data_IF_603784294709
#
_entry.id   IF_603784294709
#
_cell.length_a   1.000
_cell.length_b   1.000
_cell.length_c   1.000
_cell.angle_alpha   90.00
_cell.angle_beta   90.00
_cell.angle_gamma   90.00
#
_symmetry.space_group_name_H-M   'P 1'
#
loop_
_entity.id
_entity.type
_entity.pdbx_description
1 polymer ?
#
# COMPACT_ATOMS: atom_id res chain seq x y z
N UNK A 1 -0.50 -30.24 2.77
CA UNK A 1 -1.20 -29.30 1.79
C UNK A 1 -2.10 -30.16 1.05
N UNK A 2 -3.44 -30.13 0.81
CA UNK A 2 -4.22 -30.99 -0.20
C UNK A 2 -3.98 -29.96 -1.25
N UNK A 3 -4.61 -30.55 -2.48
CA UNK A 3 -4.64 -29.95 -3.94
C UNK A 3 -6.04 -29.27 -4.17
N UNK A 4 -6.98 -28.69 -3.21
CA UNK A 4 -7.76 -27.79 -2.79
C UNK A 4 -7.34 -26.82 -2.15
N UNK A 5 -6.26 -26.56 -1.15
CA UNK A 5 -5.63 -25.63 -1.11
C UNK A 5 -4.84 -25.15 -1.76
N UNK A 6 -3.92 -25.84 -2.81
CA UNK A 6 -2.93 -24.82 -3.41
C UNK A 6 -3.51 -24.77 -4.80
N UNK A 7 -4.81 -25.29 -4.84
CA UNK A 7 -5.72 -24.39 -6.20
C UNK A 7 -6.15 -22.80 -5.76
N UNK A 8 -6.95 -23.28 -4.47
CA UNK A 8 -7.62 -21.34 -3.61
C UNK A 8 -5.98 -20.72 -3.44
N UNK A 9 -5.25 -21.34 -3.46
CA UNK A 9 -3.64 -20.54 -2.94
C UNK A 9 -3.51 -20.00 -4.51
N UNK A 10 -3.08 -20.91 -5.72
CA UNK A 10 -3.40 -20.12 -7.28
C UNK A 10 -3.57 -19.10 -7.62
N UNK A 11 -4.91 -19.50 -7.83
CA UNK A 11 -6.27 -18.87 -7.92
C UNK A 11 -6.32 -16.95 -7.29
N UNK A 12 -5.65 -17.54 -6.06
CA UNK A 12 -5.42 -16.11 -4.98
C UNK A 12 -4.52 -15.41 -5.55
N UNK A 13 -3.43 -16.13 -5.93
CA UNK A 13 -2.21 -15.33 -6.25
C UNK A 13 -2.25 -15.15 -8.01
N UNK A 14 -2.94 -15.48 -8.62
CA UNK A 14 -2.65 -14.93 -10.04
C UNK A 14 -3.76 -13.91 -9.69
N UNK A 15 -4.31 -13.68 -8.77
CA UNK A 15 -5.47 -12.63 -8.68
C UNK A 15 -4.71 -11.45 -8.49
N UNK A 16 -4.34 -11.71 -7.18
CA UNK A 16 -3.08 -10.40 -6.86
C UNK A 16 -2.13 -10.16 -7.48
N UNK A 17 -1.85 -10.62 -8.30
CA UNK A 17 -0.29 -10.62 -9.49
C UNK A 17 -1.20 -9.47 -10.33
N UNK A 18 -2.26 -10.24 -10.88
CA UNK A 18 -2.76 -8.98 -11.75
C UNK A 18 -3.51 -7.90 -11.38
N UNK A 19 -3.77 -7.59 -9.91
CA UNK A 19 -4.50 -6.51 -9.63
C UNK A 19 -2.71 -5.52 -9.33
N UNK A 20 -1.94 -6.29 -8.95
CA UNK A 20 -0.52 -5.54 -9.05
C UNK A 20 -0.04 -4.84 -10.58
N UNK A 21 -0.33 -5.77 -11.48
CA UNK A 21 0.07 -5.15 -12.86
C UNK A 21 -1.08 -4.53 -13.22
N UNK A 22 -2.12 -3.59 -12.54
CA UNK A 22 -2.56 -2.68 -12.98
C UNK A 22 -1.84 -2.18 -13.91
N UNK A 23 -2.72 -1.06 -14.68
CA UNK A 23 -2.01 -0.72 -15.60
C UNK A 23 -2.18 1.28 -15.59
N UNK A 24 -3.05 1.13 -14.12
CA UNK A 24 -2.60 2.51 -13.57
C UNK A 24 -2.65 2.10 -11.95
N UNK A 25 -2.19 0.88 -11.59
CA UNK A 25 -1.42 0.69 -10.20
C UNK A 25 -0.68 1.28 -9.83
N UNK A 26 0.79 0.42 -8.63
CA UNK A 26 1.46 1.24 -8.13
C UNK A 26 2.59 1.11 -9.07
N UNK A 27 3.03 -0.22 -9.91
CA UNK A 27 3.88 -0.33 -11.18
C UNK A 27 3.79 0.68 -11.97
N UNK A 28 2.69 1.92 -12.03
CA UNK A 28 2.79 2.81 -13.23
C UNK A 28 3.28 4.18 -13.31
N UNK A 29 3.59 3.90 -11.95
CA UNK A 29 3.96 5.17 -11.00
C UNK A 29 5.26 5.80 -12.09
N UNK A 30 5.66 6.86 -12.44
CA UNK A 30 6.43 7.42 -13.02
C UNK A 30 7.53 8.19 -12.74
N UNK A 31 6.55 9.17 -11.21
CA UNK A 31 7.56 10.12 -10.44
C UNK A 31 7.00 10.72 -9.18
N UNK A 32 7.05 11.21 -8.22
CA UNK A 32 6.79 11.45 -7.34
C UNK A 32 7.15 13.01 -6.47
N UNK A 33 5.82 13.97 -7.34
CA UNK A 33 6.46 15.50 -7.01
C UNK A 33 5.62 15.89 -6.20
N UNK A 34 6.76 16.67 -5.18
CA UNK A 34 6.15 16.85 -4.18
C UNK A 34 5.85 19.00 -4.66
N UNK A 35 4.68 19.15 -3.92
CA UNK A 35 4.39 20.53 -4.77
C UNK A 35 4.51 21.87 -3.83
N UNK A 36 5.18 23.06 -4.06
CA UNK A 36 4.63 24.09 -3.63
C UNK A 36 3.80 25.14 -3.78
N UNK A 37 4.05 26.43 -3.68
CA UNK A 37 3.52 27.48 -4.08
C UNK A 37 3.97 28.18 -5.63
N UNK A 38 5.25 27.85 -5.49
CA UNK A 38 5.98 28.65 -7.00
C UNK A 38 5.39 27.24 -7.86
N UNK A 39 4.96 27.59 -8.84
CA UNK A 39 4.74 27.16 -10.34
C UNK A 39 5.69 25.93 -10.93
N UNK A 40 5.53 25.13 -10.78
CA UNK A 40 6.30 23.99 -11.11
C UNK A 40 6.17 23.00 -12.67
N UNK A 41 7.24 22.34 -13.54
CA UNK A 41 6.63 21.71 -14.30
C UNK A 41 7.56 20.15 -14.77
N UNK A 42 6.33 19.49 -14.85
CA UNK A 42 7.15 17.76 -14.81
C UNK A 42 7.12 17.39 -16.09
N UNK A 43 7.98 16.68 -16.16
CA UNK A 43 8.09 16.21 -17.79
C UNK A 43 6.97 14.86 -17.64
N UNK A 44 6.45 14.31 -16.98
CA UNK A 44 5.41 13.26 -16.93
C UNK A 44 4.03 14.04 -16.37
N UNK A 45 4.04 14.81 -16.82
CA UNK A 45 2.27 15.49 -16.35
C UNK A 45 2.31 16.93 -17.32
N UNK A 46 0.99 17.38 -17.28
CA UNK A 46 0.51 18.51 -18.15
C UNK A 46 0.79 19.76 -17.55
N UNK A 47 1.05 20.78 -17.79
CA UNK A 47 0.85 22.28 -17.62
C UNK A 47 1.83 22.33 -15.71
N UNK A 48 1.69 23.48 -15.52
CA UNK A 48 2.11 24.36 -14.05
C UNK A 48 1.58 24.00 -13.19
N UNK A 49 2.49 23.25 -12.16
CA UNK A 49 1.55 22.80 -10.81
C UNK A 49 1.95 23.79 -9.38
N UNK A 50 1.34 24.09 -9.03
CA UNK A 50 1.28 24.75 -7.35
C UNK A 50 0.32 24.06 -6.37
N UNK A 51 1.01 24.75 -4.96
CA UNK A 51 -0.53 24.23 -4.53
C UNK A 51 -0.16 25.47 -3.20
N UNK A 52 -1.47 25.89 -2.78
CA UNK A 52 -1.47 27.05 -1.61
C UNK A 52 -3.16 26.18 -0.80
N UNK A 53 -2.99 27.06 0.24
CA UNK A 53 -4.25 27.56 1.15
C UNK A 53 -5.59 27.06 0.69
N UNK A 54 -5.90 27.28 -0.77
CA UNK A 54 -7.24 26.81 -1.30
C UNK A 54 -6.95 25.86 -2.29
N UNK A 55 -5.76 24.66 -2.45
CA UNK A 55 -5.28 23.62 -2.92
C UNK A 55 -4.58 23.80 -4.00
N UNK A 56 -4.71 22.44 -4.78
CA UNK A 56 -4.02 22.19 -5.50
C UNK A 56 -4.23 23.18 -7.62
N UNK A 57 -3.45 23.37 -7.83
CA UNK A 57 -3.19 24.42 -9.07
C UNK A 57 -2.71 23.90 -9.86
N UNK A 58 -3.86 23.88 -11.58
CA UNK A 58 -2.37 23.69 -12.89
C UNK A 58 -3.14 24.73 -13.64
N UNK A 59 -2.37 25.31 -14.37
CA UNK A 59 -2.06 26.21 -15.70
C UNK A 59 -1.55 25.52 -16.29
N UNK A 60 -2.96 24.86 -17.81
CA UNK A 60 -2.16 24.27 -18.80
C UNK A 60 -2.13 25.29 -19.79
N UNK A 61 -0.87 25.30 -20.70
CA UNK A 61 -0.86 25.83 -21.76
C UNK A 61 -1.60 25.47 -22.68
N UNK A 62 -1.86 26.32 -23.99
CA UNK A 62 -2.43 26.15 -24.95
C UNK A 62 -2.05 24.74 -25.60
N UNK A 63 -3.28 23.75 -25.68
CA UNK A 63 -3.03 22.71 -26.12
C UNK A 63 -3.20 21.86 -24.93
N UNK A 64 -2.90 21.54 -24.18
CA UNK A 64 -2.90 20.77 -23.14
C UNK A 64 -3.85 21.06 -22.34
N UNK A 65 -4.65 19.70 -21.86
CA UNK A 65 -5.53 19.41 -21.45
C UNK A 65 -5.67 18.44 -20.27
N UNK A 66 -6.48 18.34 -19.43
CA UNK A 66 -7.17 17.35 -18.49
C UNK A 66 -7.96 16.64 -18.23
N UNK A 67 -8.60 15.50 -18.10
CA UNK A 67 -9.75 15.39 -17.79
C UNK A 67 -9.98 14.96 -16.49
N UNK A 68 -10.91 15.98 -16.02
CA UNK A 68 -11.36 16.01 -14.52
C UNK A 68 -12.59 15.13 -14.85
N UNK A 69 -13.68 13.80 -13.80
CA UNK A 69 -14.61 13.64 -13.94
C UNK A 69 -15.41 13.34 -14.97
N UNK A 70 -14.62 13.34 -15.95
CA UNK A 70 -14.65 12.78 -17.42
C UNK A 70 -14.84 14.07 -17.97
N UNK A 71 -14.49 15.65 -17.43
CA UNK A 71 -15.04 16.42 -18.37
C UNK A 71 -13.17 16.84 -18.63
N UNK A 72 -13.19 17.48 -20.21
CA UNK A 72 -12.11 18.22 -20.68
C UNK A 72 -11.70 19.47 -19.40
N UNK A 73 -11.19 20.03 -19.54
CA UNK A 73 -10.75 21.27 -18.41
C UNK A 73 -9.24 21.72 -19.50
N UNK A 74 -9.23 23.15 -19.79
CA UNK A 74 -8.12 23.94 -20.26
C UNK A 74 -8.02 25.10 -19.43
N UNK A 75 -6.31 25.72 -19.50
CA UNK A 75 -6.47 26.81 -19.07
C UNK A 75 -6.45 26.35 -17.31
N UNK A 76 -6.50 27.69 -16.23
CA UNK A 76 -6.34 27.48 -14.96
C UNK A 76 -7.81 26.14 -14.54
N UNK A 77 -6.77 25.20 -13.69
CA UNK A 77 -7.59 24.34 -13.14
C UNK A 77 -7.55 24.58 -11.52
N UNK A 78 -8.53 24.37 -10.47
CA UNK A 78 -8.26 24.78 -9.00
C UNK A 78 -8.92 23.30 -8.32
N UNK A 79 -8.30 22.47 -8.03
CA UNK A 79 -8.13 21.54 -6.89
C UNK A 79 -8.79 21.97 -5.54
N UNK A 80 -10.23 21.25 -4.71
CA UNK A 80 -10.38 21.70 -3.56
C UNK A 80 -9.35 20.85 -2.57
N UNK A 81 -8.83 21.80 -1.79
CA UNK A 81 -8.34 20.89 -0.81
C UNK A 81 -8.75 19.95 -0.07
N UNK A 82 -7.67 19.00 -0.16
CA UNK A 82 -7.54 16.99 0.33
C UNK A 82 -7.27 17.02 1.66
N UNK A 83 -8.14 16.16 2.23
CA UNK A 83 -7.89 16.22 3.95
C UNK A 83 -6.71 14.70 4.01
N UNK A 84 -5.97 14.93 4.95
CA UNK A 84 -4.72 14.23 5.59
C UNK A 84 -4.97 12.51 4.71
N UNK A 85 -4.41 11.93 3.94
CA UNK A 85 -4.67 10.58 3.10
C UNK A 85 -5.62 10.80 1.80
N UNK A 86 -6.20 11.73 2.05
CA UNK A 86 -7.02 11.59 0.55
C UNK A 86 -6.24 11.90 -0.71
N UNK A 87 -6.79 11.05 -1.48
CA UNK A 87 -6.13 11.13 -3.13
C UNK A 87 -7.57 11.67 -4.14
N UNK A 88 -7.12 11.86 -5.41
CA UNK A 88 -8.44 12.38 -6.36
C UNK A 88 -7.45 11.70 -7.67
N UNK A 89 -8.19 11.45 -8.84
CA UNK A 89 -7.25 11.24 -10.01
C UNK A 89 -7.86 11.76 -11.30
N UNK A 90 -6.98 12.29 -11.81
CA UNK A 90 -7.21 12.91 -12.83
C UNK A 90 -6.27 12.42 -14.59
N UNK A 91 -7.21 12.45 -15.84
CA UNK A 91 -6.69 11.47 -16.91
C UNK A 91 -5.79 12.73 -17.60
N UNK A 92 -5.28 12.65 -18.33
CA UNK A 92 -3.89 12.92 -19.70
C UNK A 92 -3.36 11.93 -21.03
N UNK A 93 -4.29 11.83 -21.64
CA UNK A 93 -3.87 10.75 -22.54
C UNK A 93 -4.45 9.47 -22.02
N UNK A 94 -3.31 8.82 -22.07
CA UNK A 94 -3.18 7.14 -21.19
C UNK A 94 -2.71 7.06 -20.13
N UNK A 95 -1.83 8.29 -19.71
CA UNK A 95 -1.87 8.20 -18.29
C UNK A 95 -3.41 9.42 -17.29
N UNK A 96 -2.60 8.71 -15.89
CA UNK A 96 -3.62 9.21 -15.01
C UNK A 96 -2.57 9.90 -13.80
N UNK A 97 -3.27 10.78 -13.73
CA UNK A 97 -2.54 11.71 -12.00
C UNK A 97 -3.20 11.52 -11.20
N UNK A 98 -2.47 11.39 -9.96
CA UNK A 98 -3.03 11.23 -8.90
C UNK A 98 -2.90 12.28 -8.25
N UNK A 99 -4.00 13.44 -7.47
CA UNK A 99 -3.31 14.20 -6.70
C UNK A 99 -3.53 13.91 -5.51
N UNK A 100 -2.87 13.89 -4.27
CA UNK A 100 -2.55 13.25 -2.82
C UNK A 100 -2.07 14.12 -1.73
N UNK A 101 -2.91 14.43 -0.78
CA UNK A 101 -2.44 14.67 0.24
C UNK A 101 -1.71 14.02 1.33
N UNK A 102 -0.37 13.27 1.76
CA UNK A 102 0.65 13.01 2.47
C UNK A 102 1.33 13.55 3.43
N UNK A 103 1.53 13.60 4.76
CA UNK A 103 2.04 14.11 5.61
C UNK A 103 1.93 15.37 5.70
N UNK A 104 0.52 16.13 5.18
CA UNK A 104 0.75 17.46 5.07
C UNK A 104 1.51 18.66 4.06
N UNK A 105 1.91 18.08 3.13
CA UNK A 105 2.11 17.75 1.84
C UNK A 105 1.44 17.70 0.85
N UNK A 106 1.28 18.49 -0.41
CA UNK A 106 0.39 17.73 -1.59
C UNK A 106 1.45 17.62 -2.53
N UNK A 107 1.03 16.51 -3.58
CA UNK A 107 1.96 15.84 -4.40
C UNK A 107 0.94 15.06 -5.83
N UNK A 108 1.88 15.22 -6.51
CA UNK A 108 0.66 14.37 -8.09
C UNK A 108 2.04 13.49 -7.98
N UNK A 109 1.32 12.46 -8.36
CA UNK A 109 1.99 11.07 -9.09
C UNK A 109 1.26 10.53 -10.27
N UNK A 110 1.93 11.10 -11.31
CA UNK A 110 1.57 10.39 -12.52
C UNK A 110 2.04 8.31 -12.56
N UNK A 111 1.03 8.29 -13.18
CA UNK A 111 0.74 6.95 -13.92
C UNK A 111 0.73 6.56 -14.89
N UNK A 112 1.70 6.08 -15.56
CA UNK A 112 1.56 5.96 -16.96
C UNK A 112 1.72 4.15 -17.43
N UNK A 113 1.02 3.59 -18.15
CA UNK A 113 0.86 2.59 -18.44
C UNK A 113 1.92 1.60 -19.37
N UNK A 114 2.69 2.79 -19.64
CA UNK A 114 4.15 1.93 -20.03
C UNK A 114 5.30 2.66 -19.54
N UNK A 115 5.21 2.82 -18.06
CA UNK A 115 6.13 2.90 -17.07
C UNK A 115 7.10 1.19 -17.73
N UNK A 116 8.57 1.90 -17.30
CA UNK A 116 9.42 0.63 -17.43
C UNK A 116 9.49 -0.48 -16.35
N UNK A 117 8.85 -0.01 -14.94
CA UNK A 117 8.22 -0.88 -14.18
C UNK A 117 7.82 -1.97 -14.25
N UNK A 118 6.32 -1.37 -14.68
CA UNK A 118 5.32 -1.60 -15.24
C UNK A 118 5.47 -2.96 -16.21
N UNK A 119 5.85 -2.70 -17.40
CA UNK A 119 6.68 -3.43 -18.43
C UNK A 119 7.49 -4.38 -17.99
N UNK A 120 8.57 -4.24 -17.19
CA UNK A 120 9.29 -5.09 -16.93
C UNK A 120 8.88 -5.96 -15.96
N UNK A 121 7.35 -5.97 -15.38
CA UNK A 121 6.71 -6.90 -14.26
C UNK A 121 6.31 -8.15 -14.51
N UNK A 122 7.57 -9.59 -14.61
CA UNK A 122 6.99 -10.27 -14.46
C UNK A 122 6.16 -11.34 -13.36
N UNK A 123 6.04 -10.69 -12.26
CA UNK A 123 5.48 -11.61 -11.62
C UNK A 123 6.61 -11.62 -9.99
N UNK A 124 5.81 -11.62 -8.57
CA UNK A 124 6.10 -11.87 -7.72
C UNK A 124 6.45 -13.11 -7.23
N UNK A 125 7.77 -13.81 -7.09
CA UNK A 125 7.75 -15.21 -6.23
C UNK A 125 6.95 -15.22 -4.90
N UNK A 126 7.06 -16.43 -4.42
CA UNK A 126 5.90 -16.28 -3.06
C UNK A 126 7.03 -18.09 -2.96
N UNK A 127 7.16 -18.45 -0.90
CA UNK A 127 7.70 -19.24 -0.76
C UNK A 127 6.09 -20.48 -1.37
N UNK A 128 6.65 -21.66 -1.66
CA UNK A 128 6.04 -22.28 -1.71
C UNK A 128 4.45 -22.56 -0.90
N UNK A 129 3.60 -22.39 -0.93
CA UNK A 129 2.21 -22.15 0.39
C UNK A 129 2.19 -23.59 1.19
N UNK A 130 2.20 -23.36 1.88
CA UNK A 130 1.43 -25.03 2.96
C UNK A 130 0.95 -24.28 4.41
N UNK A 131 -0.10 -25.55 4.16
CA UNK A 131 -1.21 -25.47 5.37
C UNK A 131 -0.67 -25.16 6.31
N UNK A 132 0.84 -25.49 6.84
CA UNK A 132 1.28 -25.05 8.69
C UNK A 132 1.44 -23.82 8.47
N UNK A 133 1.45 -23.13 7.91
CA UNK A 133 1.05 -20.78 7.80
C UNK A 133 -0.26 -20.65 7.78
N UNK A 134 -1.15 -21.66 8.14
CA UNK A 134 -2.44 -21.31 8.59
C UNK A 134 -2.47 -21.45 10.03
N UNK A 135 -2.44 -20.35 10.81
CA UNK A 135 -1.56 -20.37 12.09
C UNK A 135 -3.22 -19.59 12.58
N UNK A 136 -4.41 -20.56 13.60
CA UNK A 136 -4.93 -20.03 14.37
C UNK A 136 -4.45 -19.08 15.53
N UNK A 137 -5.16 -17.59 15.36
CA UNK A 137 -5.05 -16.47 16.73
C UNK A 137 -6.25 -16.06 17.64
N UNK A 138 -5.79 -15.55 17.89
CA UNK A 138 -7.13 -14.42 18.92
C UNK A 138 -6.98 -13.35 18.83
N UNK A 139 -7.86 -12.53 18.17
CA UNK A 139 -8.02 -11.23 18.71
C UNK A 139 -8.18 -10.04 19.82
N UNK A 140 -7.77 -9.43 20.37
CA UNK A 140 -8.04 -8.83 21.44
C UNK A 140 -8.11 -7.25 21.35
N UNK A 141 -9.77 -7.00 21.20
CA UNK A 141 -9.87 -5.53 21.16
C UNK A 141 -9.29 -4.38 22.23
N UNK A 142 -8.80 -3.03 22.03
CA UNK A 142 -9.06 -2.39 22.77
C UNK A 142 -9.83 -1.98 23.43
N UNK A 143 -9.59 -1.19 24.85
CA UNK A 143 -11.34 -0.85 25.08
C UNK A 143 -11.42 0.59 24.40
N UNK A 144 -10.50 1.19 23.60
CA UNK A 144 -10.45 2.38 22.86
C UNK A 144 -9.57 2.08 21.79
N UNK A 145 -9.65 2.41 20.25
CA UNK A 145 -8.70 2.64 19.30
C UNK A 145 -7.72 3.79 19.52
N UNK A 146 -6.32 2.81 19.58
CA UNK A 146 -4.85 3.11 20.34
C UNK A 146 -4.72 4.38 18.89
N UNK A 147 -3.98 5.34 19.18
CA UNK A 147 -2.93 5.95 18.19
C UNK A 147 -1.87 5.40 17.91
N UNK A 148 -1.06 4.60 16.94
CA UNK A 148 0.24 3.57 16.96
C UNK A 148 0.45 4.67 15.59
N UNK A 149 1.75 5.00 16.62
CA UNK A 149 3.07 5.80 15.59
C UNK A 149 3.57 4.69 14.57
N UNK A 150 3.75 4.82 13.01
CA UNK A 150 4.48 3.83 12.18
C UNK A 150 5.19 4.59 11.69
N UNK A 151 6.59 4.67 11.21
CA UNK A 151 7.18 4.99 10.22
C UNK A 151 7.10 5.00 8.95
N UNK A 152 7.48 5.54 8.27
CA UNK A 152 7.31 6.10 6.35
C UNK A 152 8.86 5.58 6.07
N UNK A 153 8.58 4.90 4.68
CA UNK A 153 9.79 4.52 3.94
C UNK A 153 10.30 6.34 3.39
N UNK A 154 9.51 6.99 3.31
CA UNK A 154 9.84 8.10 3.04
C UNK A 154 10.21 9.08 4.41
N UNK A 155 11.34 9.34 4.62
CA UNK A 155 11.82 10.26 5.42
C UNK A 155 11.20 11.78 5.91
N UNK A 156 11.41 11.92 6.91
CA UNK A 156 10.33 12.95 8.14
C UNK A 156 8.68 12.37 7.91
N UNK A 157 8.45 12.03 7.02
CA UNK A 157 6.75 11.37 7.58
C UNK A 157 6.41 10.50 8.25
N UNK A 158 5.71 10.84 9.34
CA UNK A 158 5.23 9.79 10.41
C UNK A 158 3.76 9.38 9.99
N UNK A 159 3.05 8.37 10.04
CA UNK A 159 1.83 8.18 10.15
C UNK A 159 1.36 7.51 11.26
N UNK A 160 0.02 7.89 12.02
CA UNK A 160 -0.20 7.50 13.19
C UNK A 160 -1.91 6.84 12.64
N UNK A 161 -1.51 5.29 12.87
CA UNK A 161 -3.10 5.06 12.53
C UNK A 161 -3.67 4.41 14.24
N UNK A 162 -4.42 4.53 13.81
CA UNK A 162 -6.10 4.31 14.85
C UNK A 162 -5.85 2.08 15.21
N UNK A 163 -5.11 2.05 16.01
CA UNK A 163 -5.33 0.99 16.12
C UNK A 163 -6.22 0.10 16.79
N UNK A 164 -6.86 -1.18 16.35
CA UNK A 164 -8.14 -1.21 17.28
C UNK A 164 -8.16 -2.51 18.46
N UNK A 165 -6.58 -2.96 18.13
CA UNK A 165 -6.23 -4.07 19.28
C UNK A 165 -4.90 -4.86 18.19
N UNK A 166 -4.86 -6.18 19.33
CA UNK A 166 -3.60 -6.54 18.93
C UNK A 166 -4.27 -8.40 18.54
N UNK A 167 -3.50 -8.83 17.45
CA UNK A 167 -3.67 -10.21 17.39
C UNK A 167 -2.85 -11.36 18.06
N UNK A 168 -3.05 -12.26 18.86
CA UNK A 168 -1.97 -13.13 19.32
C UNK A 168 -2.30 -14.27 18.71
N UNK A 169 -0.99 -15.30 18.49
CA UNK A 169 -0.65 -16.79 17.42
C UNK A 169 0.34 -17.12 18.26
N UNK A 170 0.63 -18.65 18.14
CA UNK A 170 1.90 -19.25 18.11
C UNK A 170 2.35 -19.94 16.89
N UNK A 171 3.63 -20.01 16.80
CA UNK A 171 4.22 -20.48 15.45
C UNK A 171 5.73 -20.81 16.39
N UNK A 172 5.71 -22.77 16.13
CA UNK A 172 6.84 -23.33 16.93
C UNK A 172 7.15 -23.32 17.97
N UNK A 173 5.72 -23.24 18.87
CA UNK A 173 5.95 -23.05 20.27
C UNK A 173 5.83 -21.66 21.14
N UNK A 174 6.46 -21.23 19.97
CA UNK A 174 6.30 -19.60 20.59
C UNK A 174 5.22 -18.50 20.80
N UNK A 175 4.87 -18.32 21.62
CA UNK A 175 3.50 -17.08 21.66
C UNK A 175 4.11 -15.51 20.98
N UNK A 176 3.32 -15.09 20.17
CA UNK A 176 3.59 -13.90 19.15
C UNK A 176 2.35 -13.27 19.10
N UNK A 177 2.41 -11.87 18.91
CA UNK A 177 1.80 -11.08 19.00
C UNK A 177 1.86 -10.16 17.84
N UNK A 178 0.70 -9.25 17.39
CA UNK A 178 1.02 -8.29 15.88
C UNK A 178 -0.25 -6.92 16.64
N UNK A 179 0.12 -6.15 16.85
CA UNK A 179 -0.87 -4.81 16.53
C UNK A 179 -1.04 -4.84 15.41
N UNK A 180 -2.55 -4.42 15.70
CA UNK A 180 -3.57 -4.93 14.09
C UNK A 180 -4.36 -3.39 14.00
N UNK A 181 -4.17 -3.34 12.68
CA UNK A 181 -5.29 -1.94 12.13
C UNK A 181 -6.04 -2.52 11.39
N UNK A 182 -7.28 -1.33 11.33
CA UNK A 182 -8.46 -1.56 10.18
C UNK A 182 -7.74 -1.97 9.03
N UNK A 183 -8.54 -3.15 8.79
CA UNK A 183 -8.32 -3.58 7.06
C UNK A 183 -9.75 -2.80 6.17
N UNK A 184 -9.57 -3.41 5.01
CA UNK A 184 -10.34 -2.38 3.73
C UNK A 184 -11.96 -2.86 3.74
N UNK A 185 -12.18 -3.42 4.46
CA UNK A 185 -13.73 -3.99 4.51
C UNK A 185 -13.93 -3.90 6.03
N UNK A 186 -15.31 -3.68 6.35
CA UNK A 186 -15.65 -3.83 7.82
C UNK A 186 -15.72 -4.66 8.18
N UNK A 187 -15.02 -4.26 9.63
CA UNK A 187 -14.31 -5.64 11.11
C UNK A 187 -13.10 -6.09 10.24
N UNK A 188 -12.48 -6.19 9.46
CA UNK A 188 -11.78 -6.89 8.86
C UNK A 188 -10.05 -6.35 9.20
N UNK A 189 -9.52 -6.89 9.33
CA UNK A 189 -7.85 -6.43 10.39
C UNK A 189 -6.48 -6.42 9.12
N UNK A 190 -5.96 -5.45 9.31
CA UNK A 190 -4.59 -5.26 8.42
C UNK A 190 -3.54 -5.24 9.29
N UNK A 191 -2.17 -6.46 9.14
CA UNK A 191 -1.29 -6.22 10.20
C UNK A 191 0.47 -6.00 9.28
N UNK A 192 1.23 -5.05 9.44
CA UNK A 192 2.96 -4.75 9.11
C UNK A 192 3.23 -5.30 9.93
N UNK A 193 4.52 -6.56 9.10
CA UNK A 193 5.30 -7.05 9.69
C UNK A 193 6.64 -7.28 9.36
N UNK A 194 7.35 -7.20 10.32
CA UNK A 194 9.14 -7.90 9.93
C UNK A 194 8.86 -8.95 10.69
N UNK A 195 10.11 -10.29 10.25
CA UNK A 195 10.09 -11.25 10.82
C UNK A 195 11.54 -11.87 10.57
N UNK A 196 12.31 -13.10 10.94
CA UNK A 196 13.87 -13.34 10.72
C UNK A 196 13.97 -13.63 9.14
N UNK A 197 13.08 -13.72 8.43
CA UNK A 197 13.37 -13.83 6.68
C UNK A 197 13.46 -12.09 5.90
N UNK A 198 13.04 -11.35 6.59
CA UNK A 198 13.07 -9.93 6.65
C UNK A 198 14.75 -9.43 5.80
N UNK A 199 14.82 -9.10 4.65
CA UNK A 199 15.92 -8.35 4.08
C UNK A 199 16.98 -9.84 3.99
N UNK A 200 16.73 -11.09 3.91
CA UNK A 200 17.28 -12.24 3.40
C UNK A 200 16.48 -13.07 2.39
N UNK A 201 15.19 -13.33 2.46
CA UNK A 201 14.68 -13.98 1.33
C UNK A 201 13.46 -13.28 1.43
N UNK A 202 13.09 -12.31 1.99
CA UNK A 202 11.68 -11.41 1.97
C UNK A 202 11.90 -9.92 1.66
N UNK A 203 11.01 -9.17 1.74
CA UNK A 203 11.22 -7.55 1.68
C UNK A 203 11.55 -7.14 2.81
N UNK A 204 12.96 -6.12 3.11
CA UNK A 204 13.29 -5.56 4.20
C UNK A 204 12.80 -4.75 4.97
N UNK A 205 11.54 -3.98 4.45
CA UNK A 205 10.55 -2.93 5.34
C UNK A 205 9.98 -3.20 5.70
N UNK A 206 9.01 -4.07 5.36
CA UNK A 206 7.55 -4.92 6.12
C UNK A 206 7.12 -6.12 4.88
N UNK A 207 6.38 -7.03 5.32
CA UNK A 207 4.84 -7.15 4.56
C UNK A 207 3.46 -7.08 5.32
N UNK A 208 2.41 -6.80 4.71
CA UNK A 208 1.31 -7.09 4.97
C UNK A 208 0.73 -8.92 5.49
N UNK A 209 -0.55 -8.34 5.62
CA UNK A 209 -1.18 -10.13 5.92
C UNK A 209 -2.86 -9.03 6.07
N UNK A 210 -3.74 -9.35 5.18
CA UNK A 210 -4.78 -9.22 5.62
C UNK A 210 -5.30 -10.50 6.68
N UNK A 211 -6.31 -10.07 7.24
CA UNK A 211 -6.70 -11.01 8.20
C UNK A 211 -8.45 -10.47 8.01
N UNK A 212 -9.30 -11.81 7.54
CA UNK A 212 -10.80 -11.85 7.60
C UNK A 212 -11.73 -10.88 8.73
N UNK A 213 -12.82 -10.55 9.10
CA UNK A 213 -12.99 -10.14 10.28
C UNK A 213 -12.77 -11.01 11.58
N UNK A 214 -12.48 -10.61 12.59
CA UNK A 214 -12.88 -11.69 14.24
C UNK A 214 -14.36 -12.55 14.50
N UNK A 215 -14.37 -13.40 14.55
CA UNK A 215 -15.02 -14.68 14.93
C UNK A 215 -16.01 -14.12 16.09
N UNK A 216 -17.24 -13.75 16.70
CA UNK A 216 -17.77 -13.89 17.89
C UNK A 216 -17.44 -13.67 18.94
N UNK A 217 -16.40 -15.04 19.28
CA UNK A 217 -15.35 -14.92 20.56
C UNK A 217 -13.70 -14.56 19.97
N UNK A 218 -13.80 -14.19 18.71
CA UNK A 218 -12.38 -13.02 18.63
C UNK A 218 -11.95 -13.93 18.24
N UNK A 219 -12.02 -15.59 17.42
CA UNK A 219 -10.41 -16.49 17.03
C UNK A 219 -10.68 -15.80 15.69
N UNK A 220 -9.52 -15.65 15.13
CA UNK A 220 -9.00 -15.67 14.07
C UNK A 220 -8.25 -16.18 12.98
N UNK A 221 -8.16 -16.58 11.86
CA UNK A 221 -7.19 -17.16 11.16
C UNK A 221 -6.12 -16.03 10.14
N UNK A 222 -4.50 -16.23 10.58
CA UNK A 222 -3.41 -15.64 10.39
C UNK A 222 -2.96 -16.33 8.88
N UNK A 223 -3.36 -16.13 7.91
CA UNK A 223 -2.63 -17.21 7.04
C UNK A 223 -1.79 -16.51 6.06
N UNK A 224 -0.12 -16.90 6.61
CA UNK A 224 0.53 -16.04 6.28
C UNK A 224 1.78 -16.98 4.71
N UNK A 225 0.84 -17.49 4.11
CA UNK A 225 0.68 -17.67 2.97
C UNK A 225 0.35 -16.82 1.88
N UNK A 226 -0.29 -15.85 2.50
CA UNK A 226 -0.65 -14.70 1.68
C UNK A 226 -0.67 -13.39 2.29
N UNK A 227 0.67 -13.57 2.62
CA UNK A 227 1.39 -12.16 3.33
C UNK A 227 2.25 -11.56 2.00
N UNK A 228 2.03 -10.39 1.55
CA UNK A 228 2.08 -9.80 0.19
C UNK A 228 3.46 -8.61 0.69
N UNK A 229 3.81 -8.06 -0.11
CA UNK A 229 5.02 -7.04 -0.32
C UNK A 229 3.53 -5.94 -0.36
N UNK A 230 4.23 -4.35 0.26
CA UNK A 230 3.78 -2.97 -0.10
C UNK A 230 4.51 -2.85 -1.55
N UNK A 231 4.01 -1.56 -2.19
CA UNK A 231 4.12 -0.60 -2.86
C UNK A 231 6.01 -0.67 -2.88
N UNK A 232 6.13 0.13 -1.97
CA UNK A 232 7.59 0.62 -1.60
C UNK A 232 8.74 -0.45 -1.97
N UNK A 233 8.17 -2.14 -2.12
CA UNK A 233 9.29 -3.12 -2.58
C UNK A 233 9.43 -3.32 -4.29
N UNK A 234 8.41 -2.26 -4.50
CA UNK A 234 8.67 -2.18 -6.32
C UNK A 234 9.49 -0.87 -7.06
N UNK A 235 8.98 0.58 -5.92
CA UNK A 235 8.88 2.02 -6.59
C UNK A 235 9.66 2.32 -5.82
N UNK A 236 10.51 3.58 -5.76
CA UNK A 236 10.60 4.60 -4.96
C UNK A 236 9.62 5.83 -4.63
N UNK A 237 8.59 5.60 -5.43
CA UNK A 237 7.53 6.61 -5.39
C UNK A 237 6.89 6.30 -4.63
N UNK A 238 6.59 5.33 -3.65
CA UNK A 238 5.63 4.69 -2.68
C UNK A 238 6.21 5.27 -1.42
N UNK A 239 4.97 5.74 -0.50
CA UNK A 239 5.28 6.46 0.98
C UNK A 239 4.19 5.70 1.62
N UNK A 240 4.99 4.03 1.83
CA UNK A 240 4.25 3.34 2.63
C UNK A 240 4.74 3.00 3.55
N UNK A 241 3.62 2.68 4.53
CA UNK A 241 4.33 2.58 6.33
C UNK A 241 5.13 1.53 6.94
N UNK A 242 5.52 1.69 7.77
CA UNK A 242 6.82 0.86 8.23
C UNK A 242 5.83 -0.21 9.35
N UNK A 243 6.11 -1.21 9.77
CA UNK A 243 5.40 -1.56 10.81
C UNK A 243 5.93 -0.99 12.06
N UNK A 244 4.96 -1.30 13.45
CA UNK A 244 5.02 -0.73 14.60
C UNK A 244 6.53 -1.32 15.10
N UNK A 245 6.83 -0.68 15.89
CA UNK A 245 8.09 -1.11 16.67
C UNK A 245 7.63 -2.86 17.36
N UNK A 246 6.06 -2.80 17.98
CA UNK A 246 5.81 -4.15 18.19
C UNK A 246 5.46 -5.44 17.14
N UNK A 247 5.52 -5.04 16.16
CA UNK A 247 5.27 -6.22 15.14
C UNK A 247 6.82 -6.34 14.40
N UNK A 248 7.71 -6.49 15.18
CA UNK A 248 8.42 -7.53 14.26
C UNK A 248 8.90 -8.53 15.27
N UNK A 249 8.41 -9.66 14.57
CA UNK A 249 8.74 -11.15 15.11
C UNK A 249 10.02 -11.90 14.75
N UNK A 250 10.35 -12.78 15.85
CA UNK A 250 11.83 -12.96 16.01
C UNK A 250 11.64 -14.36 15.22
N UNK A 251 11.05 -15.14 15.04
CA UNK A 251 10.76 -16.16 14.17
C UNK A 251 10.80 -15.86 12.49
N UNK A 252 11.26 -17.25 12.17
CA UNK A 252 11.46 -17.41 10.31
C UNK A 252 9.58 -17.31 9.68
N UNK A 253 9.32 -16.81 9.30
CA UNK A 253 7.69 -17.08 8.39
C UNK A 253 8.26 -17.06 6.88
N UNK A 254 8.27 -18.34 6.86
CA UNK A 254 8.29 -18.83 5.04
C UNK A 254 7.87 -19.16 4.25
N UNK A 255 6.60 -18.31 4.45
CA UNK A 255 5.56 -18.60 3.50
C UNK A 255 5.13 -16.83 3.00
N UNK A 256 4.39 -16.99 1.91
CA UNK A 256 3.80 -15.49 1.36
C UNK A 256 5.06 -15.20 0.31
N UNK A 257 5.19 -13.67 0.03
CA UNK A 257 5.78 -13.14 -0.99
C UNK A 257 7.42 -13.20 -0.40
N UNK A 258 8.28 -13.69 -1.47
CA UNK A 258 9.49 -12.92 -1.73
C UNK A 258 10.03 -11.56 -1.99
N UNK A 259 11.04 -11.54 -1.50
CA UNK A 259 11.33 -9.86 -1.78
C UNK A 259 11.22 -10.23 -3.92
N UNK A 260 11.08 -8.84 -4.58
CA UNK A 260 11.25 -8.65 -5.96
C UNK A 260 12.66 -8.65 -6.10
N UNK A 261 12.73 -9.05 -7.23
CA UNK A 261 14.47 -9.16 -7.91
C UNK A 261 14.32 -7.90 -8.90
#
# INVERSE_FOLDING_TARGET
MTILFQQQWDEWHTAHEKRRADPHGFLAITSLNWLNESPQRFDDAPGSWSTGPSGVVVSLADGEELVVDGVAVTGTHQFAPLAERADIAVGWGKVVIEIARRGGFDVIRPRDPSSPVLAGYTGTSAYPADEKWVVPGYFTPYESPRPTPVGSVSEGIEHVYESPGTVSFSVGGDELSLIAFNGATPGSLFVLFTDATSGLTTYAANRSLFIAPPGPDGSVTLDFNRATNLPCAYTEFATCPLPPAGNKLPVAIEAGELKPQ
#
